data_IF_653450959258
#
_entry.id   IF_653450959258
#
_cell.length_a   1.000
_cell.length_b   1.000
_cell.length_c   1.000
_cell.angle_alpha   90.00
_cell.angle_beta   90.00
_cell.angle_gamma   90.00
#
_symmetry.space_group_name_H-M   'P 1'
#
loop_
_entity.id
_entity.type
_entity.pdbx_description
1 polymer ?
#
# COMPACT_ATOMS: atom_id res chain seq x y z
N UNK A 1 27.00 -1.65 -4.00
CA UNK A 1 25.88 -0.30 -3.26
C UNK A 1 25.71 -0.98 -2.29
N UNK A 2 25.49 0.04 -1.42
CA UNK A 2 25.74 -0.03 0.01
C UNK A 2 26.10 0.53 1.48
N UNK A 3 25.44 1.62 1.41
CA UNK A 3 25.15 2.34 2.73
C UNK A 3 23.93 2.72 3.43
N UNK A 4 23.32 1.93 4.74
CA UNK A 4 22.36 2.26 4.63
C UNK A 4 22.09 3.40 5.54
N UNK A 5 21.50 4.57 5.89
CA UNK A 5 20.91 5.54 6.84
C UNK A 5 20.16 6.56 6.30
N UNK A 6 19.42 7.07 7.17
CA UNK A 6 18.82 7.19 8.23
C UNK A 6 17.18 6.34 7.45
N UNK A 7 16.09 5.85 7.97
CA UNK A 7 14.92 5.48 7.52
C UNK A 7 13.60 6.81 7.77
N UNK A 8 13.35 6.72 6.68
CA UNK A 8 12.24 7.57 6.22
C UNK A 8 10.88 7.23 6.91
N UNK A 9 10.82 7.03 8.62
CA UNK A 9 9.82 6.62 8.90
C UNK A 9 8.52 7.38 8.88
N UNK A 10 7.58 7.20 8.04
CA UNK A 10 5.89 7.86 7.83
C UNK A 10 5.30 6.87 9.00
N UNK A 11 5.68 7.21 10.07
CA UNK A 11 4.85 7.07 11.62
C UNK A 11 4.26 8.64 12.13
N UNK A 12 2.73 8.39 11.90
CA UNK A 12 1.92 9.98 12.30
C UNK A 12 1.32 9.28 13.58
N UNK A 13 0.96 10.07 14.46
CA UNK A 13 0.57 9.40 15.69
C UNK A 13 -0.97 9.20 15.36
N UNK A 14 -1.07 7.72 16.79
CA UNK A 14 -2.37 7.34 17.10
C UNK A 14 -3.81 8.03 17.31
N UNK A 15 -4.49 8.37 16.68
CA UNK A 15 -5.59 9.18 17.26
C UNK A 15 -6.18 8.42 18.17
N UNK A 16 -6.39 8.68 19.56
CA UNK A 16 -7.74 8.48 21.04
C UNK A 16 -8.64 7.86 20.84
N UNK A 17 -8.70 6.95 20.95
CA UNK A 17 -10.06 6.53 21.24
C UNK A 17 -11.05 7.18 22.13
N UNK A 18 -11.60 8.37 21.89
CA UNK A 18 -12.84 9.12 22.28
C UNK A 18 -13.83 9.71 21.77
N UNK A 19 -15.13 9.05 21.13
CA UNK A 19 -16.20 9.65 20.74
C UNK A 19 -16.68 7.92 19.96
N UNK A 20 -17.60 7.35 20.40
CA UNK A 20 -18.73 7.62 20.98
C UNK A 20 -19.88 7.09 21.41
N UNK A 21 -19.80 6.95 22.85
CA UNK A 21 -21.08 6.76 23.36
C UNK A 21 -22.43 7.14 22.71
N UNK A 22 -23.43 6.05 22.24
CA UNK A 22 -25.02 6.08 22.54
C UNK A 22 -25.47 5.07 21.48
N UNK A 23 -25.81 3.92 22.02
CA UNK A 23 -27.17 3.63 21.42
C UNK A 23 -27.41 2.92 22.79
N UNK A 24 -28.72 2.94 22.75
CA UNK A 24 -29.79 2.82 23.86
C UNK A 24 -30.28 1.29 23.83
N UNK A 25 -29.93 1.76 25.36
CA UNK A 25 -30.53 0.25 26.05
C UNK A 25 -32.28 0.07 25.72
N UNK A 26 -32.58 -1.38 25.51
CA UNK A 26 -34.03 -1.77 25.42
C UNK A 26 -33.50 -3.58 26.03
N UNK A 27 -34.18 -3.30 27.01
CA UNK A 27 -34.65 -4.79 27.59
C UNK A 27 -35.80 -4.82 27.07
N UNK A 28 -36.41 -6.11 26.75
CA UNK A 28 -37.70 -6.85 26.37
C UNK A 28 -37.57 -8.12 27.31
N UNK A 29 -38.09 -8.66 28.44
CA UNK A 29 -38.15 -9.76 29.14
C UNK A 29 -38.90 -10.86 28.23
N UNK A 30 -38.01 -12.36 28.26
CA UNK A 30 -38.40 -13.45 28.83
C UNK A 30 -39.60 -14.11 28.07
N UNK A 31 -40.02 -15.08 27.62
CA UNK A 31 -41.03 -15.82 28.02
C UNK A 31 -39.77 -17.87 27.55
N UNK A 32 -40.09 -18.51 28.44
CA UNK A 32 -39.11 -19.88 28.20
C UNK A 32 -40.56 -20.32 27.70
N UNK A 33 -39.53 -21.55 26.50
CA UNK A 33 -40.02 -22.54 26.16
C UNK A 33 -39.10 -23.58 25.50
N UNK A 34 -38.01 -24.76 25.86
CA UNK A 34 -38.34 -25.67 26.68
C UNK A 34 -38.50 -27.19 25.43
N UNK A 35 -37.09 -27.88 26.11
CA UNK A 35 -37.02 -29.10 25.15
C UNK A 35 -36.59 -29.33 23.73
N UNK A 36 -35.47 -29.99 23.70
CA UNK A 36 -34.96 -30.49 22.50
C UNK A 36 -33.31 -30.93 22.68
N UNK A 37 -32.98 -31.28 23.15
CA UNK A 37 -31.43 -32.05 23.15
C UNK A 37 -31.47 -32.94 21.87
N UNK A 38 -31.22 -33.28 20.80
CA UNK A 38 -30.75 -34.17 20.03
C UNK A 38 -30.01 -33.36 18.97
N UNK A 39 -28.91 -33.92 18.67
CA UNK A 39 -28.35 -34.37 17.26
C UNK A 39 -26.93 -33.05 17.00
N UNK A 40 -26.08 -32.71 17.30
CA UNK A 40 -24.73 -32.70 17.24
C UNK A 40 -24.39 -33.64 15.78
N UNK A 41 -24.47 -33.82 14.84
CA UNK A 41 -23.76 -33.95 13.36
C UNK A 41 -24.01 -34.12 12.10
N UNK A 42 -23.11 -33.12 11.35
CA UNK A 42 -23.23 -32.79 9.92
C UNK A 42 -23.76 -31.32 9.92
N UNK A 43 -22.82 -30.54 9.92
CA UNK A 43 -22.39 -29.51 8.81
C UNK A 43 -21.65 -29.74 7.84
N UNK A 44 -22.55 -30.61 6.83
CA UNK A 44 -21.82 -30.53 5.51
C UNK A 44 -21.59 -29.31 4.98
N UNK A 45 -20.36 -29.25 4.35
CA UNK A 45 -20.00 -27.58 4.01
C UNK A 45 -20.45 -27.22 2.52
N UNK A 46 -21.33 -26.39 2.99
CA UNK A 46 -22.15 -26.19 1.79
C UNK A 46 -21.80 -25.34 0.65
N UNK A 47 -21.51 -26.46 -0.62
CA UNK A 47 -20.63 -26.00 -1.59
C UNK A 47 -21.57 -25.09 -2.29
N UNK A 48 -21.06 -23.30 -2.46
CA UNK A 48 -22.45 -22.96 -3.03
C UNK A 48 -22.45 -21.26 -2.74
N UNK A 49 -21.14 -20.79 -2.68
CA UNK A 49 -21.05 -19.58 -2.77
C UNK A 49 -21.92 -19.33 -4.41
N UNK A 50 -22.75 -18.87 -4.05
CA UNK A 50 -23.65 -18.51 -5.25
C UNK A 50 -22.88 -16.98 -6.12
N UNK A 51 -22.40 -17.11 -7.36
CA UNK A 51 -21.74 -15.72 -8.10
C UNK A 51 -22.75 -14.50 -7.17
N UNK A 52 -21.93 -13.46 -6.73
CA UNK A 52 -22.41 -12.20 -6.28
C UNK A 52 -23.00 -11.42 -7.48
N UNK A 53 -24.18 -10.79 -7.48
CA UNK A 53 -24.75 -10.00 -8.25
C UNK A 53 -24.33 -8.72 -8.18
N UNK A 54 -23.54 -8.70 -7.07
CA UNK A 54 -22.96 -7.32 -7.12
C UNK A 54 -21.90 -7.30 -8.28
N UNK A 55 -21.86 -5.10 -8.92
CA UNK A 55 -20.73 -5.14 -9.56
C UNK A 55 -19.30 -5.66 -8.91
N UNK A 56 -18.04 -5.57 -10.14
CA UNK A 56 -17.12 -6.03 -9.57
C UNK A 56 -16.20 -5.07 -8.66
N UNK A 57 -15.64 -5.07 -7.74
CA UNK A 57 -14.32 -4.49 -6.88
C UNK A 57 -13.63 -3.48 -7.67
N UNK A 58 -13.37 -2.35 -8.40
CA UNK A 58 -12.18 -2.08 -9.06
C UNK A 58 -11.17 -1.85 -8.09
N UNK A 59 -9.80 -2.93 -8.69
CA UNK A 59 -9.11 -2.41 -7.59
C UNK A 59 -7.66 -2.22 -8.50
N UNK A 60 -7.11 -0.85 -8.27
CA UNK A 60 -5.75 -0.63 -8.74
C UNK A 60 -4.68 -0.61 -7.84
N UNK A 61 -3.56 -1.04 -8.53
CA UNK A 61 -2.41 -1.08 -7.70
C UNK A 61 -0.75 -0.46 -8.80
N UNK A 62 0.51 -0.62 -7.83
CA UNK A 62 1.12 -0.57 -8.96
C UNK A 62 1.98 -1.31 -9.73
N UNK A 63 2.43 -1.51 -10.82
CA UNK A 63 2.44 -2.50 -11.40
C UNK A 63 4.60 -2.86 -11.87
N UNK A 64 4.98 -1.63 -10.56
CA UNK A 64 6.37 -2.29 -10.47
C UNK A 64 6.89 -1.77 -8.73
N UNK A 65 6.39 -2.86 -7.90
CA UNK A 65 6.41 -2.88 -6.69
C UNK A 65 6.48 -4.29 -6.19
N UNK A 66 8.03 -5.05 -6.51
CA UNK A 66 8.36 -5.92 -6.13
C UNK A 66 8.74 -5.90 -4.37
N UNK A 67 8.18 -7.24 -3.97
CA UNK A 67 7.62 -8.48 -4.46
C UNK A 67 5.98 -8.42 -3.81
N UNK A 68 5.37 -7.28 -3.82
CA UNK A 68 3.96 -7.10 -4.29
C UNK A 68 2.73 -7.25 -5.29
N UNK A 69 3.79 -6.51 -5.96
CA UNK A 69 2.91 -6.28 -7.47
C UNK A 69 3.84 -5.83 -8.22
N UNK A 70 3.92 -6.88 -9.39
CA UNK A 70 5.00 -6.49 -10.49
C UNK A 70 4.70 -7.13 -11.59
N UNK A 71 5.27 -6.71 -12.79
CA UNK A 71 5.31 -7.70 -14.05
C UNK A 71 6.30 -8.51 -13.97
N UNK A 72 5.62 -9.31 -14.26
CA UNK A 72 6.83 -11.29 -14.70
C UNK A 72 7.60 -10.52 -16.29
N UNK A 73 8.10 -11.52 -16.48
CA UNK A 73 9.28 -11.42 -17.65
C UNK A 73 8.07 -11.53 -19.12
N UNK A 74 6.80 -12.46 -18.64
CA UNK A 74 5.91 -12.87 -19.58
C UNK A 74 4.96 -11.20 -19.91
N UNK A 75 5.15 -10.17 -18.85
CA UNK A 75 4.16 -9.02 -18.68
C UNK A 75 2.76 -8.89 -17.95
N UNK A 76 2.78 -10.73 -17.61
CA UNK A 76 1.76 -10.72 -16.33
C UNK A 76 2.02 -10.33 -14.93
N UNK A 77 0.92 -9.82 -14.44
CA UNK A 77 0.92 -9.04 -13.42
C UNK A 77 0.76 -10.23 -11.92
N UNK A 78 1.55 -10.52 -11.12
CA UNK A 78 2.01 -11.34 -10.06
C UNK A 78 2.47 -10.59 -8.44
N UNK A 79 2.93 -11.55 -7.91
CA UNK A 79 3.08 -11.05 -6.30
C UNK A 79 2.01 -11.16 -5.39
N UNK A 80 2.51 -10.49 -4.09
CA UNK A 80 1.77 -10.70 -2.77
C UNK A 80 -0.02 -10.48 -2.87
N UNK A 81 -0.41 -9.21 -3.55
CA UNK A 81 -0.95 -8.48 -3.64
C UNK A 81 -1.78 -8.65 -4.83
N UNK A 82 -1.83 -9.44 -5.87
CA UNK A 82 -2.87 -9.72 -6.97
C UNK A 82 -3.17 -11.07 -6.43
N UNK A 83 -2.32 -12.18 -5.78
CA UNK A 83 -2.86 -13.31 -5.12
C UNK A 83 -3.77 -13.14 -3.83
N UNK A 84 -3.43 -12.18 -3.01
CA UNK A 84 -4.53 -11.81 -1.76
C UNK A 84 -6.12 -11.56 -2.38
N UNK A 85 -5.80 -10.56 -3.46
CA UNK A 85 -7.26 -10.80 -4.20
C UNK A 85 -8.12 -11.66 -4.88
N UNK A 86 -7.11 -12.67 -5.32
CA UNK A 86 -7.46 -13.84 -5.91
C UNK A 86 -8.00 -14.49 -5.00
N UNK A 87 -7.36 -14.84 -3.56
CA UNK A 87 -7.72 -15.59 -2.54
C UNK A 87 -9.14 -14.82 -1.82
N UNK A 88 -8.95 -13.23 -1.96
CA UNK A 88 -10.18 -13.21 -1.26
C UNK A 88 -11.64 -13.26 -2.39
N UNK A 89 -11.24 -12.79 -3.25
CA UNK A 89 -12.27 -12.89 -4.66
C UNK A 89 -13.07 -14.75 -4.43
N UNK A 90 -12.14 -15.62 -4.28
CA UNK A 90 -12.05 -16.99 -4.22
C UNK A 90 -12.96 -17.29 -2.92
N UNK A 91 -12.71 -17.04 -1.83
CA UNK A 91 -13.77 -17.14 -0.45
C UNK A 91 -15.05 -16.41 -0.51
N UNK A 92 -14.88 -14.70 -0.86
CA UNK A 92 -15.84 -14.48 -0.60
C UNK A 92 -16.88 -14.46 -1.66
N UNK A 93 -16.57 -14.93 -2.95
CA UNK A 93 -17.45 -14.84 -4.10
C UNK A 93 -17.97 -13.80 -4.70
N UNK A 94 -17.20 -12.57 -4.09
CA UNK A 94 -17.48 -10.87 -4.52
C UNK A 94 -16.31 -10.77 -5.70
N UNK A 95 -16.66 -10.60 -6.66
CA UNK A 95 -15.97 -10.18 -8.37
C UNK A 95 -15.03 -9.21 -8.37
N UNK A 96 -13.88 -9.41 -8.36
CA UNK A 96 -12.91 -7.88 -8.24
C UNK A 96 -12.46 -7.65 -9.80
N UNK A 97 -12.24 -7.08 -10.19
CA UNK A 97 -11.39 -6.15 -11.56
C UNK A 97 -10.55 -5.35 -10.94
N UNK A 98 -9.11 -6.26 -10.99
CA UNK A 98 -7.66 -6.16 -11.07
C UNK A 98 -7.00 -5.69 -11.89
N UNK A 99 -6.43 -4.21 -11.76
CA UNK A 99 -5.39 -3.39 -12.78
C UNK A 99 -4.23 -2.80 -11.66
N UNK A 100 -3.11 -3.41 -12.11
CA UNK A 100 -1.77 -2.85 -11.91
C UNK A 100 -1.43 -2.21 -12.81
N UNK A 101 -0.79 -0.91 -12.84
CA UNK A 101 -0.76 -0.22 -13.67
C UNK A 101 0.82 1.07 -12.97
N UNK A 102 1.08 1.90 -13.92
CA UNK A 102 1.91 2.67 -12.79
C UNK A 102 1.70 3.51 -12.02
N UNK A 103 2.24 3.71 -10.89
CA UNK A 103 1.42 4.17 -9.53
C UNK A 103 0.85 5.74 -9.57
N UNK A 104 2.08 6.30 -10.37
CA UNK A 104 1.39 7.68 -10.55
C UNK A 104 0.10 7.60 -10.96
N UNK A 105 -0.51 7.17 -12.28
CA UNK A 105 -1.34 6.66 -12.81
C UNK A 105 -2.52 6.15 -11.77
N UNK A 106 -2.52 4.85 -11.18
CA UNK A 106 -3.13 4.54 -10.15
C UNK A 106 -3.49 5.49 -9.30
N UNK A 107 -3.00 6.56 -8.73
CA UNK A 107 -3.22 7.44 -7.76
C UNK A 107 -4.49 8.45 -8.55
N UNK A 108 -3.92 9.14 -9.64
CA UNK A 108 -5.22 10.15 -10.46
C UNK A 108 -6.35 9.02 -10.26
N UNK A 109 -5.92 7.56 -10.97
CA UNK A 109 -7.77 7.14 -11.37
C UNK A 109 -8.19 6.77 -10.25
N UNK A 110 -7.31 6.55 -8.82
CA UNK A 110 -8.25 6.55 -7.95
C UNK A 110 -8.72 8.16 -6.97
N UNK A 111 -7.88 9.24 -7.77
CA UNK A 111 -8.45 10.49 -7.17
C UNK A 111 -9.41 11.19 -8.14
N UNK A 112 -9.74 10.37 -9.28
CA UNK A 112 -10.67 10.71 -10.13
C UNK A 112 -12.20 9.66 -9.83
N UNK A 113 -12.00 8.64 -8.97
CA UNK A 113 -13.34 8.33 -8.52
C UNK A 113 -13.56 6.83 -9.97
N UNK A 114 -12.61 6.63 -10.22
CA UNK A 114 -11.90 5.45 -11.63
C UNK A 114 -12.02 4.12 -10.88
N UNK A 115 -11.30 3.79 -9.78
CA UNK A 115 -11.43 2.40 -8.74
C UNK A 115 -12.09 3.02 -7.45
N UNK A 116 -12.48 1.70 -6.73
CA UNK A 116 -13.15 1.29 -5.29
C UNK A 116 -12.03 1.08 -4.72
N UNK A 117 -10.98 0.89 -4.98
CA UNK A 117 -9.93 0.75 -3.84
C UNK A 117 -8.51 0.90 -4.94
N UNK A 118 -7.56 1.50 -3.74
CA UNK A 118 -5.90 1.69 -4.22
C UNK A 118 -5.17 1.02 -3.17
N UNK A 119 -4.56 0.01 -3.73
CA UNK A 119 -3.86 -0.85 -3.13
C UNK A 119 -2.36 -0.24 -2.66
N UNK A 120 -1.46 -1.07 -1.75
CA UNK A 120 0.21 -0.57 -1.56
C UNK A 120 -0.12 1.01 -0.91
N UNK A 121 -1.25 1.78 -1.45
CA UNK A 121 -0.70 2.65 -0.69
C UNK A 121 -0.67 3.17 0.71
N UNK A 122 0.50 4.12 0.84
CA UNK A 122 1.27 4.30 2.04
C UNK A 122 0.21 5.90 2.71
N UNK A 123 -0.44 5.81 4.08
CA UNK A 123 -0.86 6.66 4.60
C UNK A 123 -0.10 7.96 5.00
N UNK A 124 -0.47 8.89 4.38
CA UNK A 124 0.18 10.25 4.30
C UNK A 124 -0.93 11.45 4.84
N UNK A 125 -0.45 12.18 5.81
CA UNK A 125 -1.45 13.25 5.73
C UNK A 125 -2.28 14.09 4.64
N UNK A 126 -1.67 13.73 3.29
CA UNK A 126 -2.01 14.28 2.12
C UNK A 126 -3.25 13.50 1.21
N UNK A 127 -2.47 11.91 1.62
CA UNK A 127 -3.79 11.39 1.09
C UNK A 127 -4.65 10.99 2.04
N UNK A 128 -4.62 11.22 3.56
CA UNK A 128 -5.89 10.85 4.75
C UNK A 128 -6.71 11.97 4.43
N UNK A 129 -6.59 13.21 4.14
CA UNK A 129 -7.59 14.34 3.63
C UNK A 129 -8.25 13.92 2.77
N UNK A 130 -8.52 12.95 1.58
CA UNK A 130 -8.70 12.34 0.30
C UNK A 130 -9.21 11.17 0.33
N UNK A 131 -9.05 10.49 1.12
CA UNK A 131 -8.99 8.64 1.02
C UNK A 131 -9.11 8.39 2.46
N UNK A 132 -9.98 7.47 2.80
CA UNK A 132 -9.99 6.58 3.79
C UNK A 132 -9.06 5.29 3.65
N UNK A 133 -8.54 4.96 4.68
CA UNK A 133 -7.36 4.20 4.92
C UNK A 133 -8.01 2.85 6.01
N UNK A 134 -7.67 1.86 5.41
CA UNK A 134 -8.26 0.66 6.44
C UNK A 134 -6.66 0.71 7.12
N UNK A 135 -6.15 -0.77 8.20
CA UNK A 135 -5.80 -0.70 9.21
C UNK A 135 -4.32 -1.22 8.58
N UNK A 136 -3.15 -0.88 8.41
CA UNK A 136 -2.01 -0.96 7.98
C UNK A 136 -1.53 -2.39 8.20
N UNK A 137 -1.96 -3.03 7.24
CA UNK A 137 -1.02 -4.67 7.29
C UNK A 137 0.38 -4.91 6.61
N UNK A 138 1.46 -3.79 6.67
CA UNK A 138 2.50 -3.91 6.67
C UNK A 138 3.00 -2.51 7.05
N UNK A 139 4.53 -2.63 7.53
CA UNK A 139 5.14 -0.98 7.45
C UNK A 139 6.62 -1.64 7.17
N UNK A 140 6.87 -0.59 5.97
CA UNK A 140 7.28 -0.76 4.88
C UNK A 140 9.07 0.00 5.39
N UNK A 141 10.22 -0.22 5.11
CA UNK A 141 10.95 0.96 5.56
C UNK A 141 11.60 1.81 4.66
N UNK A 142 11.91 2.94 4.51
CA UNK A 142 12.11 4.03 2.88
C UNK A 142 13.54 4.43 3.00
N UNK A 143 14.71 3.36 2.87
CA UNK A 143 16.18 4.01 3.22
C UNK A 143 16.19 5.01 2.01
N UNK A 144 17.34 5.82 2.73
CA UNK A 144 18.20 6.31 1.27
C UNK A 144 19.79 5.93 0.72
N UNK A 145 19.13 5.53 -0.29
CA UNK A 145 20.66 5.02 -1.00
C UNK A 145 21.17 5.77 -1.80
N UNK A 146 22.68 6.02 -1.57
CA UNK A 146 23.72 6.80 -2.20
C UNK A 146 24.54 5.75 -2.75
N UNK A 147 25.63 6.26 -4.16
CA UNK A 147 26.51 6.08 -4.44
C UNK A 147 27.52 5.62 -3.30
N UNK A 148 28.33 4.87 -3.22
CA UNK A 148 29.40 4.76 -2.37
C UNK A 148 30.99 5.86 -2.43
N UNK A 149 31.21 6.88 -3.78
CA UNK A 149 32.03 7.70 -3.89
C UNK A 149 31.03 8.71 -2.52
N UNK A 150 30.21 8.95 -2.27
CA UNK A 150 29.92 10.16 -1.00
C UNK A 150 30.20 9.67 0.33
N UNK A 151 30.02 10.29 0.98
CA UNK A 151 30.58 10.18 1.79
C UNK A 151 30.02 11.34 2.96
N UNK A 152 29.41 11.07 4.20
CA UNK A 152 29.03 12.03 5.13
C UNK A 152 27.35 12.58 5.19
N UNK A 153 27.07 11.18 4.61
CA UNK A 153 25.31 11.41 4.52
C UNK A 153 24.82 10.80 6.00
N UNK A 154 24.23 11.17 6.71
CA UNK A 154 23.96 10.90 7.90
C UNK A 154 22.59 11.22 8.42
N UNK A 155 21.84 11.98 8.09
CA UNK A 155 20.78 12.60 8.07
C UNK A 155 20.29 13.17 6.99
N UNK A 156 19.17 13.49 6.62
CA UNK A 156 17.91 13.96 5.66
C UNK A 156 18.32 15.10 5.18
N UNK A 157 18.97 15.71 6.18
CA UNK A 157 19.22 17.49 6.05
C UNK A 157 20.52 17.09 5.26
N UNK A 158 21.56 16.70 4.95
CA UNK A 158 22.86 16.72 4.49
C UNK A 158 22.85 16.15 2.76
N UNK A 159 21.68 15.88 2.36
CA UNK A 159 20.78 16.18 0.86
C UNK A 159 20.55 17.09 0.50
N UNK A 160 21.01 18.41 0.99
CA UNK A 160 20.53 20.02 0.37
C UNK A 160 21.71 20.16 -0.57
N UNK A 161 21.82 20.44 -1.89
CA UNK A 161 22.69 20.38 -2.66
C UNK A 161 22.43 19.54 -3.49
N UNK A 162 22.28 18.21 -3.13
CA UNK A 162 22.00 17.10 -3.80
C UNK A 162 20.38 16.46 -4.88
N UNK A 163 20.88 16.11 -6.17
CA UNK A 163 19.31 15.76 -6.70
C UNK A 163 19.37 14.27 -6.34
N UNK A 164 18.00 14.29 -5.79
CA UNK A 164 17.45 12.87 -5.01
C UNK A 164 16.26 12.32 -6.32
N UNK A 165 16.51 10.80 -6.77
CA UNK A 165 15.65 10.18 -7.28
C UNK A 165 14.86 9.86 -6.48
N UNK A 166 13.09 9.84 -6.98
CA UNK A 166 12.27 9.33 -6.20
C UNK A 166 11.26 8.76 -7.34
N UNK A 167 9.98 7.57 -6.80
CA UNK A 167 9.14 7.52 -7.95
C UNK A 167 8.41 8.89 -7.91
N UNK A 168 7.71 8.84 -9.00
CA UNK A 168 6.73 9.93 -8.94
C UNK A 168 5.41 9.77 -8.12
N UNK A 169 4.81 10.37 -7.32
CA UNK A 169 3.48 9.89 -6.71
C UNK A 169 4.02 9.17 -5.08
N UNK A 170 5.09 8.58 -5.15
CA UNK A 170 5.95 7.92 -4.00
C UNK A 170 5.45 9.24 -2.88
N UNK A 171 5.53 8.52 -1.81
CA UNK A 171 5.30 9.45 -0.41
C UNK A 171 6.76 9.79 0.26
N UNK A 172 7.48 9.35 0.10
CA UNK A 172 8.71 9.44 0.44
C UNK A 172 8.81 10.78 -0.20
N UNK A 173 8.62 12.12 -1.17
CA UNK A 173 8.36 13.06 -1.59
C UNK A 173 7.92 14.47 -0.63
N UNK A 174 7.05 14.05 -0.03
CA UNK A 174 6.25 14.94 0.67
C UNK A 174 7.28 14.92 1.82
N UNK A 175 7.92 13.74 2.58
CA UNK A 175 8.83 13.83 3.61
C UNK A 175 9.87 14.29 2.97
N UNK A 176 11.09 14.26 2.14
CA UNK A 176 12.21 15.06 1.91
C UNK A 176 11.73 16.43 1.76
N UNK A 177 10.41 16.72 1.16
CA UNK A 177 9.96 18.34 0.90
C UNK A 177 9.87 19.13 2.54
N UNK A 178 9.79 18.34 3.37
CA UNK A 178 9.66 19.20 5.11
C UNK A 178 10.71 19.27 5.04
N UNK A 179 11.78 18.25 4.76
CA UNK A 179 13.11 18.89 5.64
C UNK A 179 13.91 19.89 4.56
N UNK A 180 13.27 20.18 3.37
CA UNK A 180 13.70 21.28 2.26
C UNK A 180 14.42 20.52 1.31
N UNK A 181 14.09 19.44 0.66
CA UNK A 181 14.63 19.26 -0.12
C UNK A 181 13.72 19.29 -1.52
N UNK A 182 14.54 19.73 -2.27
CA UNK A 182 13.56 20.21 -3.72
C UNK A 182 14.02 19.94 -4.59
N UNK A 183 15.15 19.35 -5.11
CA UNK A 183 16.02 18.84 -6.26
C UNK A 183 15.43 17.06 -6.36
N UNK A 184 14.30 17.09 -7.08
CA UNK A 184 13.87 15.61 -7.15
C UNK A 184 13.46 15.23 -8.23
N UNK A 185 14.34 14.39 -8.80
CA UNK A 185 14.40 13.69 -10.02
C UNK A 185 13.08 12.80 -10.07
N UNK A 186 11.85 12.63 -10.63
CA UNK A 186 10.79 11.89 -10.62
C UNK A 186 10.98 11.12 -11.66
N UNK A 187 10.99 9.68 -11.53
CA UNK A 187 11.02 8.37 -12.03
C UNK A 187 9.38 7.86 -11.97
N UNK A 188 9.36 6.79 -13.57
CA UNK A 188 8.00 6.58 -13.52
C UNK A 188 8.03 4.76 -12.94
N UNK A 189 8.84 4.18 -12.46
CA UNK A 189 9.43 3.49 -11.46
C UNK A 189 10.54 3.09 -11.13
N UNK A 190 10.40 1.87 -9.91
CA UNK A 190 11.70 2.00 -8.71
C UNK A 190 12.82 1.21 -9.69
N UNK A 191 12.26 0.29 -10.96
CA UNK A 191 13.09 0.06 -11.90
C UNK A 191 14.17 0.80 -12.83
N UNK A 192 13.58 2.01 -13.12
CA UNK A 192 13.57 3.02 -13.54
C UNK A 192 14.95 3.94 -13.13
N UNK A 193 14.94 4.10 -11.32
CA UNK A 193 15.54 4.58 -10.78
C UNK A 193 16.72 3.84 -10.04
N UNK A 194 16.97 2.37 -10.21
CA UNK A 194 17.77 1.78 -10.16
C UNK A 194 18.74 1.25 -11.18
N UNK A 195 18.49 1.10 -12.91
CA UNK A 195 18.79 1.98 -13.83
C UNK A 195 19.68 2.81 -13.98
N UNK A 196 18.97 4.10 -13.95
CA UNK A 196 19.70 5.33 -13.40
C UNK A 196 20.89 5.27 -12.76
N UNK A 197 20.58 4.85 -11.49
CA UNK A 197 21.97 4.35 -10.62
C UNK A 197 22.62 4.17 -11.39
N UNK A 198 22.62 2.60 -11.60
CA UNK A 198 24.02 1.78 -12.46
C UNK A 198 24.51 2.86 -13.49
N UNK A 199 23.51 3.45 -14.38
CA UNK A 199 24.09 4.63 -15.35
C UNK A 199 25.06 5.95 -14.82
N UNK A 200 25.03 6.01 -13.21
CA UNK A 200 24.99 7.31 -12.68
C UNK A 200 24.45 8.38 -13.17
N UNK A 201 23.45 8.16 -13.54
CA UNK A 201 22.77 9.60 -14.24
C UNK A 201 22.07 9.72 -12.14
N UNK A 202 21.44 8.85 -11.64
CA UNK A 202 21.78 9.63 -10.09
C UNK A 202 21.98 8.45 -9.40
N UNK A 203 22.61 9.36 -7.91
CA UNK A 203 23.82 9.00 -7.41
C UNK A 203 23.17 9.04 -5.82
N UNK A 204 21.71 10.11 -5.63
CA UNK A 204 21.19 9.41 -4.51
C UNK A 204 19.74 9.34 -4.74
N UNK A 205 19.14 8.26 -4.14
CA UNK A 205 17.90 8.14 -4.22
C UNK A 205 16.90 7.19 -3.28
N UNK A 206 16.03 7.28 -3.33
CA UNK A 206 14.92 6.94 -2.15
C UNK A 206 13.74 6.05 -2.87
N UNK A 207 14.16 4.63 -2.50
CA UNK A 207 13.16 3.22 -2.51
C UNK A 207 13.04 2.40 -1.55
N UNK A 208 11.35 2.18 -1.41
CA UNK A 208 11.16 1.25 -0.51
C UNK A 208 12.52 0.23 -0.02
N UNK A 209 12.44 -0.34 0.83
CA UNK A 209 13.32 -1.68 1.26
C UNK A 209 13.72 -2.83 0.51
N UNK A 210 11.81 -3.12 0.33
CA UNK A 210 11.74 -4.81 -0.12
C UNK A 210 12.03 -4.34 -2.13
N UNK A 211 11.75 -3.88 -2.14
CA UNK A 211 11.91 -3.76 -3.78
C UNK A 211 13.87 -3.36 -4.26
N UNK A 212 13.97 -2.87 -3.75
CA UNK A 212 15.95 -2.44 -3.54
C UNK A 212 16.64 -3.50 -2.96
N UNK A 213 15.97 -4.57 -2.81
CA UNK A 213 17.06 -6.23 -1.87
C UNK A 213 16.95 -6.57 -3.16
#
# INVERSE_FOLDING_TARGET
>A
MGQKTPNITAVLPRKSPYLTLLFLMIPLLLSSQGAGFSNLKNHARDPGFAKSSLPPIRVVCDDNYPPYSFRSETGEIQGIIPDQWRAFSEETGRPVDFKAMNWALALKIMQEGGADVLDSAFETPERSASFDFLPAYANIRVPLFFHRSISGLSKVEDLRGFRVGVKAGDAAIGVLERYGIRDLIKYSSYEEIIRAAKDRHVRVFCVDEPPAL
#
